data_IF_112388420661
#
_entry.id   IF_112388420661
#
_cell.length_a   1.000
_cell.length_b   1.000
_cell.length_c   1.000
_cell.angle_alpha   90.00
_cell.angle_beta   90.00
_cell.angle_gamma   90.00
#
_symmetry.space_group_name_H-M   'P 1'
#
loop_
_entity.id
_entity.type
_entity.pdbx_description
1 polymer ?
#
# COMPACT_ATOMS: atom_id res chain seq x y z
N UNK A 1 9.28 15.87 16.20
CA UNK A 1 8.65 14.57 15.97
C UNK A 1 8.01 14.92 14.71
N UNK A 2 6.80 15.60 15.07
CA UNK A 2 5.58 15.55 13.58
C UNK A 2 6.11 15.77 12.24
N UNK A 3 7.14 16.91 12.28
CA UNK A 3 7.47 16.88 10.68
C UNK A 3 7.70 15.48 9.97
N UNK A 4 8.78 14.84 10.83
CA UNK A 4 9.04 13.38 9.89
C UNK A 4 7.46 12.44 9.67
N UNK A 5 6.73 12.96 10.34
CA UNK A 5 5.81 11.50 10.00
C UNK A 5 5.21 12.10 8.83
N UNK A 6 4.68 13.29 8.57
CA UNK A 6 3.99 13.57 7.28
C UNK A 6 4.90 13.36 6.02
N UNK A 7 6.36 13.22 6.16
CA UNK A 7 7.12 13.20 5.42
C UNK A 7 7.11 11.59 5.07
N UNK A 8 6.97 10.91 6.66
CA UNK A 8 7.06 9.49 6.26
C UNK A 8 5.44 9.12 4.95
N UNK A 9 4.82 9.51 5.31
CA UNK A 9 3.39 9.59 5.17
C UNK A 9 3.30 9.97 3.49
N UNK A 10 3.64 10.92 2.95
CA UNK A 10 4.22 11.40 1.51
C UNK A 10 4.98 10.11 0.62
N UNK A 11 6.34 9.96 1.46
CA UNK A 11 7.34 8.96 1.29
C UNK A 11 6.15 7.45 0.84
N UNK A 12 5.32 7.07 1.70
CA UNK A 12 4.33 5.73 1.30
C UNK A 12 3.54 5.75 0.08
N UNK A 13 2.77 7.27 0.38
CA UNK A 13 2.00 7.03 -1.03
C UNK A 13 2.43 7.03 -2.15
N UNK A 14 3.61 7.87 -2.17
CA UNK A 14 4.40 8.01 -3.86
C UNK A 14 4.98 6.82 -3.84
N UNK A 15 5.51 5.61 -2.72
CA UNK A 15 5.92 4.35 -2.86
C UNK A 15 5.07 3.42 -3.69
N UNK A 16 3.98 3.40 -3.32
CA UNK A 16 2.64 2.65 -3.48
C UNK A 16 2.43 3.24 -5.26
N UNK A 17 2.48 4.47 -5.21
CA UNK A 17 1.56 5.04 -6.92
C UNK A 17 2.66 4.68 -7.75
N UNK A 18 3.93 4.41 -7.37
CA UNK A 18 5.35 4.09 -8.03
C UNK A 18 5.17 2.56 -8.68
N UNK A 19 4.94 1.60 -7.08
CA UNK A 19 4.47 0.26 -7.31
C UNK A 19 3.36 -0.07 -8.69
N UNK A 20 2.54 0.67 -8.67
CA UNK A 20 1.18 0.66 -9.94
C UNK A 20 1.91 0.46 -11.23
N UNK A 21 2.89 0.90 -11.31
CA UNK A 21 3.63 0.82 -12.66
C UNK A 21 4.24 -0.35 -13.36
N UNK A 22 4.30 -1.49 -11.80
CA UNK A 22 4.74 -2.82 -12.49
C UNK A 22 3.52 -3.54 -12.98
N UNK A 23 2.46 -2.97 -13.10
CA UNK A 23 1.24 -3.36 -14.05
C UNK A 23 0.61 -2.85 -15.22
N UNK A 24 0.21 -3.53 -16.08
CA UNK A 24 -0.95 -3.08 -17.32
C UNK A 24 -1.12 -1.11 -17.03
N UNK A 25 -0.71 -0.36 -18.00
CA UNK A 25 -0.26 -0.70 -19.09
C UNK A 25 1.65 -0.60 -19.23
N UNK A 26 1.90 -0.51 -18.29
CA UNK A 26 3.22 -0.20 -18.35
C UNK A 26 4.28 -1.28 -17.89
N UNK A 27 3.88 -2.30 -17.06
CA UNK A 27 4.52 -3.92 -17.48
C UNK A 27 5.82 -4.34 -16.71
N UNK A 28 6.08 -2.77 -15.87
CA UNK A 28 7.63 -2.43 -15.45
C UNK A 28 7.88 -3.80 -13.95
N UNK A 29 7.31 -4.81 -14.43
CA UNK A 29 7.10 -5.67 -12.59
C UNK A 29 8.70 -5.68 -11.64
N UNK A 30 9.77 -5.39 -12.77
CA UNK A 30 11.19 -5.04 -11.97
C UNK A 30 10.85 -4.01 -10.74
N UNK A 31 10.03 -2.67 -10.62
CA UNK A 31 9.53 -2.08 -9.98
C UNK A 31 9.27 -2.64 -8.82
N UNK A 32 8.28 -3.74 -8.82
CA UNK A 32 7.48 -4.44 -8.00
C UNK A 32 8.17 -4.67 -6.72
N UNK A 33 9.72 -5.44 -6.82
CA UNK A 33 10.57 -5.90 -5.85
C UNK A 33 11.18 -5.12 -5.37
N UNK A 34 12.00 -3.54 -6.37
CA UNK A 34 12.43 -2.72 -5.35
C UNK A 34 11.30 -2.12 -4.13
N UNK A 35 9.95 -1.79 -5.04
CA UNK A 35 9.27 -1.02 -4.33
C UNK A 35 8.61 -1.29 -2.52
N UNK A 36 8.61 -2.91 -2.87
CA UNK A 36 8.19 -3.82 -2.17
C UNK A 36 9.72 -4.37 -1.24
N UNK A 37 10.48 -4.15 -1.45
CA UNK A 37 12.07 -4.16 -0.61
C UNK A 37 12.20 -2.73 -0.11
N UNK A 38 11.88 -1.25 -0.36
CA UNK A 38 11.87 -0.52 0.35
C UNK A 38 10.75 -0.23 1.23
N UNK A 39 9.62 -0.50 0.94
CA UNK A 39 8.79 -0.77 2.16
C UNK A 39 8.80 -1.86 3.42
N UNK A 40 9.27 -2.83 3.06
CA UNK A 40 9.91 -3.75 3.75
C UNK A 40 11.05 -3.04 4.78
N UNK A 41 11.90 -2.58 4.18
CA UNK A 41 13.48 -1.91 5.05
C UNK A 41 12.65 -0.48 5.73
N UNK A 42 11.66 0.13 5.31
CA UNK A 42 11.24 1.58 5.67
C UNK A 42 10.25 0.38 7.56
N UNK A 43 9.34 -0.28 6.76
CA UNK A 43 8.58 -1.09 8.19
C UNK A 43 9.47 -1.60 9.21
N UNK A 44 10.98 -2.51 8.74
CA UNK A 44 11.55 -3.30 9.72
C UNK A 44 12.30 -1.87 10.33
N UNK A 45 12.85 -1.19 9.93
CA UNK A 45 13.36 0.26 10.66
C UNK A 45 12.90 0.89 11.70
N UNK A 46 11.02 0.80 11.46
CA UNK A 46 10.08 1.05 12.73
C UNK A 46 9.66 0.22 13.76
N UNK A 47 9.34 -0.79 13.78
CA UNK A 47 9.45 -2.17 14.45
C UNK A 47 9.72 -1.71 15.93
N UNK A 48 11.20 -1.79 16.06
CA UNK A 48 11.23 -0.90 17.41
C UNK A 48 11.04 0.20 17.80
N UNK A 49 10.58 1.27 17.44
CA UNK A 49 10.46 2.17 17.91
C UNK A 49 9.49 3.56 17.73
N UNK A 50 7.91 2.42 17.12
CA UNK A 50 6.58 3.08 17.07
C UNK A 50 5.91 1.88 17.43
N UNK A 51 4.61 2.53 17.84
CA UNK A 51 3.39 2.10 18.01
C UNK A 51 2.69 1.06 16.87
N UNK A 52 2.40 -0.26 17.45
CA UNK A 52 1.70 -1.28 16.34
C UNK A 52 0.65 -0.58 15.87
N UNK A 53 -0.56 -0.26 16.28
CA UNK A 53 -1.10 0.86 15.24
C UNK A 53 -0.71 1.54 14.43
N UNK A 54 0.46 2.63 14.32
CA UNK A 54 0.92 3.44 13.35
C UNK A 54 1.63 2.35 12.13
N UNK A 55 1.48 1.24 11.92
CA UNK A 55 1.79 0.43 11.24
C UNK A 55 0.67 0.11 10.36
N UNK A 56 -0.71 -0.52 10.68
CA UNK A 56 -1.46 -0.40 10.24
C UNK A 56 -1.67 1.34 9.17
N UNK A 57 -1.65 2.16 9.78
CA UNK A 57 -1.29 3.61 8.78
C UNK A 57 -0.40 3.36 7.58
N UNK A 58 0.86 3.20 8.14
CA UNK A 58 1.88 2.38 6.93
C UNK A 58 1.20 2.07 5.83
N UNK A 59 0.76 0.69 6.49
CA UNK A 59 0.31 -0.10 5.37
C UNK A 59 -0.88 0.10 4.30
N UNK A 60 -1.70 0.86 5.10
CA UNK A 60 -3.05 2.04 4.65
C UNK A 60 -2.66 2.63 3.37
N UNK A 61 -1.63 3.73 3.54
CA UNK A 61 -0.85 4.82 2.90
C UNK A 61 -0.38 4.13 1.59
N UNK A 62 0.34 3.13 1.90
CA UNK A 62 1.43 2.34 0.83
C UNK A 62 0.00 2.07 -0.03
N UNK A 63 -0.81 1.10 0.17
CA UNK A 63 -2.28 0.28 -0.59
C UNK A 63 -2.82 1.82 -0.84
N UNK A 64 -3.21 2.60 -0.36
CA UNK A 64 -4.18 3.78 -0.80
C UNK A 64 -3.30 4.64 -2.54
N UNK A 65 -2.09 4.76 -2.15
CA UNK A 65 -1.00 5.13 -3.22
C UNK A 65 -1.32 3.95 -4.16
N UNK A 66 -1.06 2.55 -4.21
CA UNK A 66 -0.97 1.70 -4.93
C UNK A 66 -2.25 1.40 -5.53
N UNK A 67 -3.34 1.45 -5.31
CA UNK A 67 -4.78 1.49 -5.76
C UNK A 67 -4.98 2.45 -6.57
N UNK A 68 -5.21 3.73 -5.91
CA UNK A 68 -5.83 4.79 -6.43
C UNK A 68 -4.89 5.53 -7.77
N UNK A 69 -3.59 4.67 -7.87
CA UNK A 69 -3.29 5.19 -9.33
C UNK A 69 -3.31 4.02 -10.01
N UNK A 70 -3.79 2.54 -9.65
CA UNK A 70 -3.74 1.82 -10.38
C UNK A 70 -4.98 1.68 -11.15
N UNK A 71 -6.19 1.98 -10.06
CA UNK A 71 -7.69 2.17 -10.59
C UNK A 71 -8.49 3.42 -11.08
N UNK A 72 -7.19 4.25 -11.44
CA UNK A 72 -7.93 5.40 -11.97
C UNK A 72 -8.92 5.19 -13.31
N UNK A 73 -8.80 4.31 -13.83
CA UNK A 73 -9.20 3.66 -15.08
C UNK A 73 -10.46 3.47 -14.93
N UNK A 74 -10.96 2.89 -13.73
CA UNK A 74 -12.68 2.75 -13.32
C UNK A 74 -13.48 4.27 -13.43
N UNK A 75 -12.76 5.24 -13.01
CA UNK A 75 -13.23 6.59 -13.20
C UNK A 75 -13.19 6.85 -14.43
N UNK A 76 -12.74 6.82 -15.55
CA UNK A 76 -12.54 7.06 -16.51
C UNK A 76 -13.88 6.33 -17.58
N UNK A 77 -14.49 5.40 -16.75
CA UNK A 77 -15.34 4.17 -17.31
C UNK A 77 -16.93 4.99 -17.12
N UNK A 78 -16.82 5.70 -16.29
CA UNK A 78 -18.10 6.34 -15.26
C UNK A 78 -18.07 7.57 -16.31
N UNK A 79 -16.84 8.47 -16.55
CA UNK A 79 -17.48 9.41 -17.63
C UNK A 79 -18.28 9.29 -18.96
N UNK A 80 -18.38 7.42 -19.48
CA UNK A 80 -19.27 7.62 -21.13
C UNK A 80 -21.27 7.32 -20.84
N UNK A 81 -21.52 7.51 -19.10
CA UNK A 81 -22.94 7.71 -19.08
C UNK A 81 -22.90 8.60 -17.77
N UNK A 82 -23.92 9.66 -19.06
CA UNK A 82 -24.12 11.06 -17.89
C UNK A 82 -24.57 11.08 -16.25
N UNK A 83 -25.54 9.71 -16.42
CA UNK A 83 -25.77 9.65 -15.00
C UNK A 83 -25.03 9.34 -13.86
N UNK A 84 -23.65 8.32 -14.06
CA UNK A 84 -23.00 8.13 -13.50
C UNK A 84 -21.73 9.05 -12.67
N UNK A 85 -21.39 10.02 -13.66
CA UNK A 85 -20.58 11.12 -13.22
C UNK A 85 -20.19 11.67 -11.95
N UNK A 86 -21.14 11.25 -11.04
CA UNK A 86 -21.75 12.22 -9.54
C UNK A 86 -20.53 10.99 -8.85
N UNK A 87 -21.01 9.37 -9.51
CA UNK A 87 -20.62 8.68 -8.50
C UNK A 87 -18.42 8.62 -8.91
N UNK A 88 -18.32 9.44 -9.78
CA UNK A 88 -16.51 9.50 -10.02
C UNK A 88 -15.44 9.97 -8.65
N UNK A 89 -16.24 10.82 -8.09
CA UNK A 89 -15.42 11.16 -6.82
C UNK A 89 -15.19 10.22 -5.57
N UNK A 90 -16.56 8.96 -5.71
CA UNK A 90 -16.79 8.13 -4.61
C UNK A 90 -15.75 7.04 -5.18
N UNK A 91 -15.43 6.50 -6.34
CA UNK A 91 -15.05 5.49 -6.80
C UNK A 91 -13.12 5.63 -6.38
N UNK A 92 -12.69 6.91 -6.93
CA UNK A 92 -11.28 7.84 -6.75
C UNK A 92 -10.75 7.11 -5.46
N UNK A 93 -11.65 7.77 -4.63
CA UNK A 93 -11.44 7.60 -3.04
C UNK A 93 -12.07 6.08 -2.54
N UNK A 94 -12.99 5.92 -2.16
CA UNK A 94 -13.29 4.92 -1.50
C UNK A 94 -13.05 3.85 -1.95
N UNK A 95 -13.08 3.01 -3.30
CA UNK A 95 -12.64 1.81 -3.97
C UNK A 95 -11.32 1.75 -3.62
N UNK A 96 -10.27 2.80 -3.73
CA UNK A 96 -8.72 2.22 -3.02
C UNK A 96 -8.44 2.71 -1.66
N UNK A 97 -9.35 3.27 -0.68
CA UNK A 97 -9.40 3.02 0.41
C UNK A 97 -10.21 1.87 1.05
N UNK A 98 -10.74 1.67 0.45
CA UNK A 98 -11.47 -0.11 0.93
C UNK A 98 -10.42 -0.92 0.58
N UNK A 99 -9.71 -0.88 -0.72
CA UNK A 99 -8.63 -1.90 -0.72
C UNK A 99 -7.31 -1.83 0.06
N UNK A 100 -7.24 -0.78 0.34
CA UNK A 100 -5.85 -0.37 1.16
C UNK A 100 -5.61 -1.07 2.60
N UNK A 101 -7.27 -0.96 3.39
CA UNK A 101 -7.47 -1.75 4.66
C UNK A 101 -6.87 -3.17 4.17
N UNK A 102 -6.83 -3.77 3.56
CA UNK A 102 -5.96 -5.35 3.85
C UNK A 102 -4.58 -4.95 4.12
N UNK A 103 -3.79 -4.09 3.07
CA UNK A 103 -2.29 -3.82 3.60
C UNK A 103 -1.99 -3.51 4.25
N UNK A 104 -3.23 -2.58 5.34
CA UNK A 104 -3.10 -2.33 6.67
C UNK A 104 -3.11 -2.86 7.94
N UNK A 105 -3.46 -4.01 7.53
CA UNK A 105 -4.20 -4.61 8.23
C UNK A 105 -2.54 -5.65 7.94
N UNK A 106 -2.38 -6.53 7.18
CA UNK A 106 -0.57 -6.86 6.57
C UNK A 106 0.19 -6.58 7.21
N UNK A 107 0.45 -4.80 7.38
CA UNK A 107 1.53 -4.28 8.08
C UNK A 107 1.18 -4.46 9.77
N UNK A 108 -0.48 -4.59 9.90
CA UNK A 108 -0.49 -4.27 11.31
C UNK A 108 -0.05 -5.51 12.17
N UNK A 109 -0.58 -6.91 11.41
CA UNK A 109 -0.14 -8.21 11.97
C UNK A 109 1.44 -8.35 11.68
N UNK A 110 2.31 -7.91 10.95
CA UNK A 110 3.46 -7.58 10.79
C UNK A 110 4.21 -6.88 11.91
N UNK A 111 3.87 -6.23 11.99
CA UNK A 111 4.27 -5.41 13.51
C UNK A 111 4.37 -6.69 14.69
N UNK A 112 3.76 -7.34 14.70
CA UNK A 112 3.64 -8.05 15.93
C UNK A 112 4.41 -9.25 15.83
N UNK A 113 4.29 -9.95 14.27
CA UNK A 113 5.29 -10.97 14.32
C UNK A 113 6.75 -10.55 13.74
N UNK A 114 7.08 -9.95 12.98
CA UNK A 114 8.51 -9.32 12.40
C UNK A 114 9.75 -8.91 13.01
N UNK A 115 9.07 -9.13 14.31
CA UNK A 115 10.19 -8.52 15.56
C UNK A 115 11.24 -9.60 15.48
N UNK A 116 11.85 -10.07 14.68
CA UNK A 116 13.23 -11.21 14.59
C UNK A 116 14.07 -10.70 13.50
N UNK A 117 15.27 -11.39 13.08
CA UNK A 117 16.64 -11.00 12.34
C UNK A 117 15.46 -10.71 11.58
N UNK A 118 16.41 -10.16 10.78
CA UNK A 118 16.36 -9.43 9.55
C UNK A 118 15.32 -10.63 8.17
N UNK A 119 16.50 -11.88 7.91
CA UNK A 119 15.77 -12.61 6.96
C UNK A 119 14.74 -13.27 7.60
N UNK A 120 14.34 -13.81 9.31
CA UNK A 120 12.83 -13.92 9.45
C UNK A 120 11.62 -13.07 9.28
N UNK A 121 11.76 -11.99 9.37
CA UNK A 121 11.13 -10.72 9.24
C UNK A 121 10.66 -11.17 8.01
N UNK A 122 11.63 -10.47 6.99
CA UNK A 122 11.39 -10.64 5.73
C UNK A 122 11.02 -11.74 4.76
N UNK A 123 11.09 -12.76 5.47
CA UNK A 123 9.90 -14.06 4.96
C UNK A 123 8.79 -13.78 5.83
N UNK A 124 8.40 -13.25 7.00
CA UNK A 124 6.80 -13.12 7.00
C UNK A 124 6.12 -12.00 6.54
N UNK A 125 7.06 -11.38 6.06
CA UNK A 125 6.53 -9.99 5.38
C UNK A 125 6.01 -10.83 4.22
N UNK A 126 6.81 -11.38 3.33
CA UNK A 126 6.67 -11.76 1.90
C UNK A 126 5.09 -12.85 2.31
N UNK A 127 5.59 -13.49 3.50
CA UNK A 127 4.22 -14.87 3.20
C UNK A 127 2.73 -13.82 3.58
N UNK A 128 2.80 -13.00 4.59
CA UNK A 128 1.45 -12.27 4.85
C UNK A 128 1.75 -11.32 3.44
N UNK A 129 2.31 -10.63 2.99
CA UNK A 129 1.87 -10.29 1.69
C UNK A 129 1.20 -11.17 0.45
N UNK A 130 1.70 -12.29 0.31
CA UNK A 130 1.53 -13.48 -0.70
C UNK A 130 -0.15 -13.93 -0.33
N UNK A 131 -0.18 -14.36 1.03
CA UNK A 131 -1.48 -14.82 1.71
C UNK A 131 -2.76 -13.84 1.23
N UNK A 132 -2.20 -12.81 1.39
CA UNK A 132 -3.65 -11.01 1.34
C UNK A 132 -3.89 -11.16 -0.26
N UNK A 133 -2.62 -11.10 -0.63
CA UNK A 133 -2.84 -11.13 -2.54
C UNK A 133 -3.91 -12.50 -2.73
N UNK A 134 -3.58 -13.24 -2.46
CA UNK A 134 -4.63 -14.82 -2.74
C UNK A 134 -5.88 -14.33 -2.46
N UNK A 135 -6.19 -13.84 -1.12
CA UNK A 135 -7.37 -13.68 -0.29
C UNK A 135 -8.04 -12.90 -0.73
N UNK A 136 -7.37 -11.87 -1.88
CA UNK A 136 -8.12 -10.61 -2.04
C UNK A 136 -8.04 -10.61 -3.12
#
# INVERSE_FOLDING_TARGET
MKKNLYINFIYLIILGAITSLSLYPFNYFIINFFSFTLFFIFLYKKLNSYKNSLFFIYGWLFGFGYFATNLYWISISLTFDQNFKFLIPITIILIPSFLALFYGLITYIFAFLGKRKVVSSFLIFSLLFGIMEFIR
#
